data_IF_833845209577
#
_entry.id   IF_833845209577
#
_cell.length_a   1.000
_cell.length_b   1.000
_cell.length_c   1.000
_cell.angle_alpha   90.00
_cell.angle_beta   90.00
_cell.angle_gamma   90.00
#
_symmetry.space_group_name_H-M   'P 1'
#
loop_
_entity.id
_entity.type
_entity.pdbx_description
1 polymer ?
#
# COMPACT_ATOMS: atom_id res chain seq x y z
N UNK A 1 5.24 11.64 26.71
CA UNK A 1 4.33 10.82 25.68
C UNK A 1 5.49 10.65 24.43
N UNK A 2 5.60 9.85 23.97
CA UNK A 2 5.75 9.89 22.24
C UNK A 2 4.84 9.66 22.00
N UNK A 3 4.40 10.53 20.65
CA UNK A 3 3.17 10.13 19.35
C UNK A 3 3.97 9.72 18.41
N UNK A 4 3.60 8.43 18.32
CA UNK A 4 4.46 7.75 17.10
C UNK A 4 3.48 7.61 15.77
N UNK A 5 3.51 8.40 14.83
CA UNK A 5 2.68 8.39 13.97
C UNK A 5 3.38 7.51 12.66
N UNK A 6 3.19 5.85 12.37
CA UNK A 6 3.53 5.07 11.59
C UNK A 6 3.20 5.27 10.16
N UNK A 7 3.96 5.12 9.31
CA UNK A 7 4.08 4.69 7.83
C UNK A 7 3.13 3.23 7.89
N UNK A 8 2.41 2.85 7.39
CA UNK A 8 1.19 1.57 6.85
C UNK A 8 2.19 1.17 5.60
N UNK A 9 2.71 -0.12 5.68
CA UNK A 9 2.90 -0.70 4.21
C UNK A 9 1.97 -1.51 4.47
N UNK A 10 1.58 -2.05 3.31
CA UNK A 10 0.52 -3.12 2.87
C UNK A 10 1.18 -3.95 1.95
N UNK A 11 1.37 -4.99 2.02
CA UNK A 11 1.93 -6.05 1.20
C UNK A 11 2.05 -7.53 1.41
N UNK A 12 1.28 -8.04 0.00
CA UNK A 12 0.87 -9.48 0.58
C UNK A 12 1.80 -10.23 1.07
N UNK A 13 3.24 -9.69 0.35
CA UNK A 13 4.28 -10.96 0.58
C UNK A 13 5.31 -9.92 1.83
N UNK A 14 4.51 -9.16 2.87
CA UNK A 14 5.21 -8.06 3.58
C UNK A 14 6.18 -9.45 4.47
N UNK A 15 5.85 -10.55 5.02
CA UNK A 15 5.97 -11.74 5.96
C UNK A 15 6.42 -12.65 5.21
N UNK A 16 7.05 -12.68 3.78
CA UNK A 16 7.42 -13.73 2.87
C UNK A 16 8.53 -13.32 2.98
N UNK A 17 9.73 -14.69 2.76
CA UNK A 17 10.97 -14.50 2.51
C UNK A 17 11.06 -14.22 0.86
N UNK A 18 10.39 -13.88 0.04
CA UNK A 18 10.49 -14.00 -1.24
C UNK A 18 10.96 -12.99 -1.50
N UNK A 19 11.60 -12.88 -2.76
CA UNK A 19 13.00 -12.02 -3.91
C UNK A 19 11.18 -10.70 -3.93
N UNK A 20 10.09 -10.62 -4.33
CA UNK A 20 9.23 -9.84 -4.48
C UNK A 20 8.98 -9.14 -3.30
N UNK A 21 8.89 -9.46 -1.88
CA UNK A 21 8.90 -9.16 -0.64
C UNK A 21 10.31 -8.10 -0.09
N UNK A 22 11.51 -8.25 -0.65
CA UNK A 22 12.59 -7.72 -0.34
C UNK A 22 12.77 -5.94 -1.02
N UNK A 23 11.80 -5.43 -2.07
CA UNK A 23 12.15 -4.30 -2.12
C UNK A 23 11.35 -3.53 -1.04
N UNK A 24 10.06 -4.11 -0.82
CA UNK A 24 9.30 -3.06 0.21
C UNK A 24 9.87 -3.14 1.58
N UNK A 25 10.23 -4.17 2.11
CA UNK A 25 11.29 -4.45 3.27
C UNK A 25 12.23 -3.43 2.88
N UNK A 26 13.37 -3.46 2.06
CA UNK A 26 14.42 -2.91 2.03
C UNK A 26 13.62 -0.79 2.26
N UNK A 27 12.53 -0.57 1.49
CA UNK A 27 12.16 0.88 1.98
C UNK A 27 11.82 0.87 3.25
N UNK A 28 11.07 -0.09 3.70
CA UNK A 28 10.64 -0.86 5.07
C UNK A 28 11.83 0.01 5.97
N UNK A 29 12.91 -0.60 6.01
CA UNK A 29 14.20 -1.14 6.47
C UNK A 29 14.80 0.70 6.83
N UNK A 30 14.79 1.31 5.39
CA UNK A 30 15.42 2.90 5.21
C UNK A 30 14.50 3.79 6.10
N UNK A 31 13.10 3.52 5.92
CA UNK A 31 12.28 4.72 6.91
C UNK A 31 12.86 3.97 8.40
N UNK A 32 12.55 3.35 8.50
CA UNK A 32 12.99 2.85 9.56
C UNK A 32 14.59 3.07 10.37
N UNK A 33 15.53 3.49 9.73
CA UNK A 33 16.70 4.69 9.81
C UNK A 33 16.94 5.53 9.89
N UNK A 34 15.83 6.07 9.45
CA UNK A 34 15.70 7.59 9.34
C UNK A 34 14.33 8.09 11.26
N UNK A 35 14.36 6.78 11.63
CA UNK A 35 13.48 7.31 13.19
C UNK A 35 11.86 7.20 12.65
N UNK A 36 11.74 6.81 11.47
CA UNK A 36 10.19 6.66 10.99
C UNK A 36 9.50 5.27 11.30
N UNK A 37 8.79 5.52 12.14
CA UNK A 37 8.01 3.62 12.47
C UNK A 37 7.30 3.55 11.57
N UNK A 38 7.71 2.21 10.97
CA UNK A 38 6.93 1.14 9.86
C UNK A 38 6.08 0.23 10.46
N UNK A 39 5.02 0.23 10.03
CA UNK A 39 4.29 -1.06 10.06
C UNK A 39 3.67 -2.13 9.14
N UNK A 40 4.37 -2.96 8.67
CA UNK A 40 3.54 -4.01 7.93
C UNK A 40 2.20 -4.90 8.23
N UNK A 41 2.01 -4.91 7.15
CA UNK A 41 0.46 -5.91 7.02
C UNK A 41 0.55 -6.90 5.82
N UNK A 42 -0.12 -7.69 5.73
CA UNK A 42 -0.36 -8.68 4.30
C UNK A 42 -1.84 -8.94 3.64
N UNK A 43 -2.32 -8.02 4.54
CA UNK A 43 -3.60 -8.05 3.68
C UNK A 43 -4.54 -6.63 4.07
N UNK A 44 -5.53 -6.26 2.99
CA UNK A 44 -6.59 -5.12 3.22
C UNK A 44 -7.42 -5.38 4.19
N UNK A 45 -7.88 -7.23 4.75
CA UNK A 45 -8.82 -6.79 5.55
C UNK A 45 -8.12 -6.76 7.10
N UNK A 46 -6.95 -6.83 7.57
CA UNK A 46 -6.62 -6.49 8.65
C UNK A 46 -6.23 -4.88 9.44
N UNK A 47 -7.02 -3.67 7.51
CA UNK A 47 -7.27 -2.58 7.94
C UNK A 47 -8.30 -2.20 8.66
N UNK A 48 -9.40 -3.28 8.48
CA UNK A 48 -10.58 -3.05 8.63
C UNK A 48 -10.64 -3.72 10.41
N UNK A 49 -9.75 -3.96 11.15
CA UNK A 49 -9.41 -4.14 12.15
C UNK A 49 -8.32 -3.42 12.85
N UNK A 50 -7.67 -2.79 12.36
CA UNK A 50 -6.41 -1.98 12.43
C UNK A 50 -7.16 -0.29 12.94
N UNK A 51 -8.09 0.11 11.97
CA UNK A 51 -8.46 1.42 11.95
C UNK A 51 -9.54 1.30 13.06
N UNK A 52 -10.24 0.50 13.61
CA UNK A 52 -10.67 0.61 15.14
C UNK A 52 -9.59 0.56 15.79
N UNK A 53 -8.62 0.18 15.91
CA UNK A 53 -7.63 0.23 16.79
C UNK A 53 -6.49 1.45 17.26
N UNK A 54 -5.95 2.25 16.11
CA UNK A 54 -4.89 3.24 16.14
C UNK A 54 -5.55 4.51 15.09
N UNK A 55 -6.05 5.54 15.07
CA UNK A 55 -6.21 6.54 14.08
C UNK A 55 -4.78 7.29 13.80
N UNK A 56 -3.53 6.25 14.44
CA UNK A 56 -2.55 7.15 14.14
C UNK A 56 -1.51 6.98 12.66
N UNK A 57 -1.69 6.61 11.46
CA UNK A 57 -1.26 6.46 10.75
C UNK A 57 -1.07 7.28 10.20
N UNK A 58 0.35 8.06 9.53
CA UNK A 58 0.72 9.16 8.90
C UNK A 58 1.26 9.30 7.31
N UNK A 59 1.03 7.96 6.63
CA UNK A 59 1.02 7.60 5.19
C UNK A 59 0.19 6.29 5.72
N UNK A 60 0.16 5.81 4.40
CA UNK A 60 0.21 3.82 3.50
C UNK A 60 0.87 4.11 2.26
N UNK A 61 1.61 2.93 2.34
CA UNK A 61 2.17 2.32 0.82
C UNK A 61 1.63 1.18 0.68
N UNK A 62 1.09 1.05 -0.63
CA UNK A 62 0.28 -0.17 -1.12
C UNK A 62 1.16 -0.90 -1.79
N UNK A 63 2.01 -1.89 -1.64
CA UNK A 63 2.31 -2.59 -3.05
C UNK A 63 1.74 -2.98 -3.64
N UNK A 64 1.69 -2.90 -5.06
CA UNK A 64 1.27 -4.06 -6.00
C UNK A 64 2.43 -4.51 -6.81
N UNK A 65 1.49 -5.96 -7.87
CA UNK A 65 2.69 -6.66 -8.28
C UNK A 65 2.07 -6.47 -9.80
N UNK A 66 2.88 -7.21 -11.13
CA UNK A 66 3.11 -7.01 -12.28
C UNK A 66 1.45 -8.02 -12.48
N UNK A 67 2.34 -8.89 -11.72
CA UNK A 67 0.92 -10.40 -11.53
C UNK A 67 -0.27 -9.92 -11.76
N UNK A 68 -0.40 -8.89 -10.97
CA UNK A 68 -2.19 -8.94 -10.51
C UNK A 68 -2.33 -7.70 -11.38
N UNK A 69 -1.82 -6.82 -12.27
CA UNK A 69 -1.78 -5.46 -12.80
C UNK A 69 -1.20 -5.60 -14.53
N UNK A 70 -0.52 -6.66 -14.80
CA UNK A 70 0.07 -6.59 -16.00
C UNK A 70 0.08 -7.93 -16.52
N UNK A 71 0.38 -8.60 -16.13
CA UNK A 71 0.44 -10.55 -16.66
C UNK A 71 -0.68 -11.20 -16.03
N UNK A 72 -1.54 -10.63 -15.62
CA UNK A 72 -3.06 -11.60 -14.50
C UNK A 72 -3.98 -11.68 -15.60
N UNK A 73 -5.02 -12.26 -15.36
CA UNK A 73 -6.07 -12.51 -16.01
C UNK A 73 -7.01 -11.45 -16.09
N UNK A 74 -7.77 -10.83 -16.83
CA UNK A 74 -8.78 -9.61 -17.36
C UNK A 74 -9.42 -9.53 -15.45
N UNK A 75 -9.91 -11.09 -15.22
CA UNK A 75 -10.92 -11.28 -13.96
C UNK A 75 -10.04 -10.96 -12.64
N UNK A 76 -8.83 -11.36 -12.67
CA UNK A 76 -7.86 -10.80 -11.42
C UNK A 76 -7.49 -9.72 -11.27
N UNK A 77 -7.05 -9.05 -12.57
CA UNK A 77 -6.88 -7.75 -12.52
C UNK A 77 -8.42 -7.08 -12.09
N UNK A 78 -9.12 -7.19 -12.51
CA UNK A 78 -10.68 -6.15 -11.90
C UNK A 78 -10.44 -6.77 -10.56
N UNK A 79 -10.54 -7.83 -9.95
CA UNK A 79 -10.46 -8.02 -9.01
C UNK A 79 -9.65 -7.02 -7.83
N UNK A 80 -8.19 -7.63 -8.21
CA UNK A 80 -6.86 -6.37 -7.42
C UNK A 80 -7.51 -4.82 -7.07
N UNK A 81 -8.18 -3.98 -8.97
CA UNK A 81 -8.99 -3.12 -8.99
C UNK A 81 -9.75 -2.73 -7.86
N UNK A 82 -11.32 -3.60 -8.07
CA UNK A 82 -12.15 -3.48 -6.66
C UNK A 82 -11.49 -3.88 -5.12
N UNK A 83 -10.62 -4.39 -5.28
CA UNK A 83 -10.32 -4.01 -3.56
C UNK A 83 -9.31 -3.23 -3.31
N UNK A 84 -8.57 -2.25 -4.00
CA UNK A 84 -8.02 -1.67 -4.21
C UNK A 84 -8.69 -0.18 -4.27
N UNK A 85 -9.65 -0.46 -4.76
CA UNK A 85 -10.79 1.27 -4.93
C UNK A 85 -11.55 1.11 -3.56
N UNK A 86 -12.30 0.06 -2.97
CA UNK A 86 -12.59 -0.26 -1.36
C UNK A 86 -11.92 0.28 -1.06
N UNK A 87 -10.33 -0.29 -0.80
CA UNK A 87 -9.65 0.05 0.36
C UNK A 87 -9.63 1.67 0.59
N UNK A 88 -8.68 2.25 -0.35
CA UNK A 88 -8.80 3.89 -0.90
C UNK A 88 -9.92 4.19 -0.40
N UNK A 89 -11.43 3.76 -1.05
CA UNK A 89 -12.25 4.93 0.17
C UNK A 89 -13.14 4.82 1.18
N UNK A 90 -12.47 3.35 2.04
CA UNK A 90 -12.31 3.32 3.15
C UNK A 90 -11.19 4.18 3.97
N UNK A 91 -10.30 4.24 4.14
CA UNK A 91 -9.21 5.33 4.00
C UNK A 91 -9.62 6.30 3.86
N UNK A 92 -10.38 7.56 3.03
CA UNK A 92 -10.47 8.39 2.60
C UNK A 92 -11.83 8.58 3.54
N UNK A 93 -12.50 7.70 3.88
CA UNK A 93 -13.92 8.08 4.69
C UNK A 93 -13.53 8.09 6.16
N UNK A 94 -12.36 7.66 6.53
CA UNK A 94 -11.79 8.01 7.79
C UNK A 94 -10.77 9.20 7.97
N UNK A 95 -9.88 9.70 6.60
CA UNK A 95 -9.31 10.39 6.26
C UNK A 95 -8.91 10.90 5.04
N UNK A 96 -9.70 12.33 4.55
CA UNK A 96 -9.56 12.34 3.45
C UNK A 96 -7.98 12.88 2.41
N UNK A 97 -7.00 13.52 3.94
CA UNK A 97 -5.84 14.35 3.23
C UNK A 97 -4.57 13.23 3.41
N UNK A 98 -5.35 12.05 4.30
CA UNK A 98 -3.74 11.12 4.45
C UNK A 98 -2.98 10.88 3.31
N UNK A 99 -2.01 10.58 3.27
CA UNK A 99 -0.80 10.51 2.36
C UNK A 99 -1.13 9.00 1.83
N UNK A 100 -1.45 8.76 0.63
CA UNK A 100 -1.05 7.45 0.01
C UNK A 100 -0.18 7.07 -1.05
N UNK A 101 0.52 6.12 -1.15
CA UNK A 101 1.80 5.55 -1.88
C UNK A 101 1.43 4.72 -2.69
N UNK A 102 1.81 4.56 -3.73
CA UNK A 102 1.61 3.12 -4.42
C UNK A 102 3.22 2.20 -5.13
N UNK A 103 3.19 1.71 -4.43
CA UNK A 103 4.64 0.85 -4.20
C UNK A 103 4.42 -0.28 -5.57
N UNK A 104 5.20 -0.07 -6.34
CA UNK A 104 5.27 -1.08 -7.56
C UNK A 104 6.22 -0.79 -8.90
N UNK A 105 5.87 -1.65 -10.21
CA UNK A 105 6.83 -1.38 -11.44
C UNK A 105 6.25 -0.60 -12.04
N UNK A 106 6.49 0.53 -12.65
CA UNK A 106 6.47 1.44 -13.68
C UNK A 106 5.29 0.91 -14.90
N UNK A 107 5.23 -0.08 -15.00
CA UNK A 107 4.90 -0.78 -16.29
C UNK A 107 3.18 -1.16 -15.05
N UNK A 108 3.18 -1.67 -14.32
CA UNK A 108 1.88 -1.98 -13.41
C UNK A 108 1.01 -0.31 -13.35
N UNK A 109 1.47 0.81 -12.98
CA UNK A 109 0.95 1.86 -12.80
C UNK A 109 0.22 2.20 -13.70
N UNK A 110 -0.04 1.45 -15.31
CA UNK A 110 -0.76 2.52 -16.28
C UNK A 110 -1.85 1.43 -16.52
N UNK A 111 -2.05 0.39 -15.71
CA UNK A 111 -3.26 -0.10 -15.53
C UNK A 111 -4.28 0.29 -14.67
N UNK A 112 -3.71 1.25 -13.54
CA UNK A 112 -4.51 1.98 -12.65
C UNK A 112 -5.65 2.68 -13.00
N UNK A 113 -6.94 2.85 -13.04
CA UNK A 113 -7.75 3.67 -13.78
C UNK A 113 -7.82 5.34 -12.84
N UNK A 114 -7.77 6.01 -13.06
CA UNK A 114 -7.76 7.28 -13.30
C UNK A 114 -8.62 8.02 -12.00
N UNK A 115 -9.55 6.91 -11.74
CA UNK A 115 -10.23 7.67 -10.58
C UNK A 115 -9.75 6.92 -9.58
N UNK A 116 -8.70 5.97 -9.19
CA UNK A 116 -7.83 5.88 -8.10
C UNK A 116 -6.51 6.43 -8.20
N UNK A 117 -5.97 6.87 -9.77
CA UNK A 117 -5.02 7.29 -9.29
C UNK A 117 -5.34 8.94 -8.58
N UNK A 118 -6.16 9.21 -8.94
CA UNK A 118 -6.70 10.80 -8.01
C UNK A 118 -7.11 10.76 -6.68
N UNK A 119 -6.61 9.85 -6.31
CA UNK A 119 -6.58 9.65 -4.76
C UNK A 119 -5.37 9.14 -4.29
N UNK A 120 -4.46 8.79 -5.04
CA UNK A 120 -3.14 8.50 -4.62
C UNK A 120 -2.29 10.00 -4.60
N UNK A 121 -1.17 9.81 -4.06
CA UNK A 121 -0.51 11.07 -3.75
C UNK A 121 1.19 10.67 -4.45
N UNK A 122 1.46 9.41 -5.14
CA UNK A 122 2.49 9.39 -5.67
C UNK A 122 2.55 8.04 -6.10
N UNK A 123 3.85 7.71 -6.70
CA UNK A 123 4.36 6.42 -7.20
C UNK A 123 5.84 6.62 -6.68
N UNK A 124 5.86 5.37 -5.58
CA UNK A 124 7.19 4.89 -5.89
C UNK A 124 7.57 3.42 -6.32
N UNK A 125 8.88 3.83 -7.45
CA UNK A 125 8.69 2.74 -8.50
C UNK A 125 9.77 1.66 -7.70
N UNK A 126 9.51 0.37 -8.04
CA UNK A 126 10.83 -0.87 -7.73
C UNK A 126 11.48 -0.39 -9.37
N UNK A 127 12.05 -1.06 -9.25
CA UNK A 127 13.17 -0.56 -10.87
C UNK A 127 12.72 -1.27 -12.08
#
# INVERSE_FOLDING_TARGET
>A
MKFNFPIIIIDEDYRSENASGHGIRALADALEKEGIEVVGMTSYGDLTSFAQQQSRASAFVLSIDDEEFGAGSVEETEVALRTLRAFVQEIRFKNADIPIYLYGETRTSRHIPNDILRELHGFIHMH
#
